data_IF_755518928639
#
_entry.id   IF_755518928639
#
_cell.length_a   1.000
_cell.length_b   1.000
_cell.length_c   1.000
_cell.angle_alpha   90.00
_cell.angle_beta   90.00
_cell.angle_gamma   90.00
#
_symmetry.space_group_name_H-M   'P 1'
#
loop_
_entity.id
_entity.type
_entity.pdbx_description
1 polymer ?
#
# COMPACT_ATOMS: atom_id res chain seq x y z
N UNK A 1 -49.29 66.74 33.03
CA UNK A 1 -48.24 67.44 33.00
C UNK A 1 -47.12 66.36 32.85
N UNK A 2 -46.06 67.30 32.15
CA UNK A 2 -44.83 66.33 31.62
C UNK A 2 -44.14 65.29 30.97
N UNK A 3 -44.01 65.45 29.65
CA UNK A 3 -43.19 63.94 29.24
C UNK A 3 -41.87 64.05 30.01
N UNK A 4 -41.54 62.56 29.07
CA UNK A 4 -39.57 62.43 29.10
C UNK A 4 -39.58 61.48 28.26
N UNK A 5 -38.28 62.04 27.21
CA UNK A 5 -38.24 60.97 26.16
C UNK A 5 -37.30 60.04 26.34
N UNK A 6 -37.63 59.10 25.81
CA UNK A 6 -36.75 57.85 25.41
C UNK A 6 -36.04 58.32 24.79
N UNK A 7 -34.21 58.39 25.30
CA UNK A 7 -32.99 58.57 24.79
C UNK A 7 -32.47 57.17 24.72
N UNK A 8 -32.18 56.29 23.86
CA UNK A 8 -31.50 54.75 23.51
C UNK A 8 -29.68 55.72 23.66
N UNK A 9 -29.34 55.30 24.59
CA UNK A 9 -27.36 54.84 24.02
C UNK A 9 -26.75 53.74 24.91
N UNK A 10 -26.87 52.52 23.89
CA UNK A 10 -26.10 51.71 24.32
C UNK A 10 -24.98 51.09 23.44
N UNK A 11 -23.89 50.81 23.46
CA UNK A 11 -23.20 50.18 22.40
C UNK A 11 -23.56 48.86 22.21
N UNK A 12 -22.77 49.02 20.70
CA UNK A 12 -22.52 47.99 20.07
C UNK A 12 -21.38 46.88 20.30
N UNK A 13 -21.54 46.25 20.65
CA UNK A 13 -20.88 44.86 20.75
C UNK A 13 -20.48 44.28 19.36
N UNK A 14 -19.18 44.60 19.03
CA UNK A 14 -18.62 44.05 17.83
C UNK A 14 -18.41 42.44 18.69
N UNK A 15 -19.14 41.58 18.56
CA UNK A 15 -19.27 39.95 18.74
C UNK A 15 -17.76 39.69 17.30
N UNK A 16 -16.85 39.39 17.98
CA UNK A 16 -15.70 38.50 17.20
C UNK A 16 -15.56 37.57 16.99
N UNK A 17 -16.35 37.03 15.85
CA UNK A 17 -16.56 35.74 15.49
C UNK A 17 -14.46 35.03 15.88
N UNK A 18 -14.71 34.06 16.51
CA UNK A 18 -13.52 33.19 17.01
C UNK A 18 -13.82 32.25 15.79
N UNK A 19 -13.06 32.27 14.27
CA UNK A 19 -12.98 30.79 13.72
C UNK A 19 -12.47 29.54 14.50
N UNK A 20 -12.95 28.73 14.77
CA UNK A 20 -12.87 27.62 15.27
C UNK A 20 -12.32 26.64 14.21
N UNK A 21 -10.91 26.97 13.87
CA UNK A 21 -10.19 25.92 13.45
C UNK A 21 -9.79 25.04 13.59
N UNK A 22 -10.31 23.98 13.72
CA UNK A 22 -9.72 22.51 14.01
C UNK A 22 -8.58 22.48 13.68
N UNK A 23 -7.39 22.71 14.89
CA UNK A 23 -6.16 21.95 15.06
C UNK A 23 -6.21 20.99 13.83
N UNK A 24 -5.63 20.48 12.58
CA UNK A 24 -4.61 19.51 12.49
C UNK A 24 -3.89 19.29 13.21
N UNK A 25 -4.01 17.86 14.04
CA UNK A 25 -3.08 17.58 14.56
C UNK A 25 -2.19 16.71 13.94
N UNK A 26 -0.97 17.28 14.53
CA UNK A 26 0.41 16.72 13.79
C UNK A 26 0.62 15.41 13.78
N UNK A 27 1.40 14.61 12.53
CA UNK A 27 1.77 13.23 12.54
C UNK A 27 2.07 12.66 14.19
N UNK A 28 2.27 12.02 14.56
CA UNK A 28 2.75 11.19 15.35
C UNK A 28 3.79 10.74 14.93
N UNK A 29 5.41 10.96 15.42
CA UNK A 29 6.54 10.31 14.86
C UNK A 29 6.40 9.43 15.85
N UNK A 30 6.94 8.00 15.35
CA UNK A 30 7.53 7.16 16.45
C UNK A 30 9.19 6.88 16.40
N UNK A 31 9.67 6.74 16.96
CA UNK A 31 11.15 6.47 17.62
C UNK A 31 11.31 5.67 16.53
N UNK A 32 12.44 5.71 15.90
CA UNK A 32 13.43 4.99 15.24
C UNK A 32 13.45 3.49 15.92
N UNK A 33 13.25 2.64 14.37
CA UNK A 33 13.39 0.95 14.75
C UNK A 33 14.78 0.80 15.70
N UNK A 34 15.47 1.44 15.68
CA UNK A 34 16.45 0.98 16.94
C UNK A 34 16.66 1.38 17.78
N UNK A 35 15.59 1.70 17.78
CA UNK A 35 15.28 2.92 19.43
C UNK A 35 14.05 1.42 20.39
N UNK A 36 13.64 0.86 19.44
CA UNK A 36 12.75 0.12 19.86
C UNK A 36 12.87 -1.64 19.59
N UNK A 37 12.02 -2.53 20.85
CA UNK A 37 12.29 -3.77 21.04
C UNK A 37 11.64 -5.13 20.09
N UNK A 38 11.73 -4.32 18.38
CA UNK A 38 11.62 -4.88 16.99
C UNK A 38 13.40 -5.35 16.43
N UNK A 39 13.18 -6.79 16.42
CA UNK A 39 13.97 -7.80 16.29
C UNK A 39 14.08 -8.01 14.99
N UNK A 40 14.90 -7.69 13.77
CA UNK A 40 15.40 -8.41 12.54
C UNK A 40 15.26 -9.69 12.36
N UNK A 41 14.15 -10.45 11.83
CA UNK A 41 13.97 -11.79 11.36
C UNK A 41 14.09 -12.35 10.42
N UNK A 42 14.01 -11.37 8.95
CA UNK A 42 14.08 -11.62 7.77
C UNK A 42 14.34 -10.17 7.18
N UNK A 43 15.54 -10.32 5.63
CA UNK A 43 15.52 -9.01 5.25
C UNK A 43 16.01 -9.53 3.68
N UNK A 44 15.87 -8.92 3.04
CA UNK A 44 16.65 -8.90 1.03
C UNK A 44 16.77 -7.10 1.17
N UNK A 45 18.54 -7.17 1.22
CA UNK A 45 19.21 -5.99 0.78
C UNK A 45 19.33 -5.68 -0.95
N UNK A 46 19.06 -6.49 -1.70
CA UNK A 46 19.48 -6.80 -2.82
C UNK A 46 20.92 -6.45 -3.09
N UNK A 47 22.01 -6.98 -2.38
CA UNK A 47 23.53 -7.10 -2.41
C UNK A 47 23.69 -7.89 -3.62
N UNK A 48 22.95 -8.73 -4.01
CA UNK A 48 23.43 -9.99 -5.21
C UNK A 48 23.35 -9.42 -6.59
N UNK A 49 23.82 -10.15 -7.41
CA UNK A 49 23.71 -9.96 -8.99
C UNK A 49 22.47 -10.58 -9.68
N UNK A 50 21.51 -11.01 -8.61
CA UNK A 50 20.17 -11.53 -9.43
C UNK A 50 19.55 -11.61 -8.38
N UNK A 51 17.82 -12.04 -8.43
CA UNK A 51 16.73 -12.02 -7.41
C UNK A 51 17.00 -13.34 -6.84
N UNK A 52 17.05 -13.01 -5.51
CA UNK A 52 17.01 -14.61 -4.53
C UNK A 52 15.99 -15.33 -4.75
N UNK A 53 15.91 -16.56 -5.56
CA UNK A 53 15.26 -17.47 -5.78
C UNK A 53 14.83 -17.89 -3.60
N UNK A 54 15.56 -17.94 -3.15
CA UNK A 54 15.22 -18.39 -1.47
C UNK A 54 14.52 -17.63 -1.20
N UNK A 55 14.46 -16.80 -1.46
CA UNK A 55 13.44 -15.37 -0.80
C UNK A 55 12.43 -15.16 -1.58
N UNK A 56 12.47 -14.93 -2.90
CA UNK A 56 11.20 -14.50 -4.00
C UNK A 56 10.94 -15.70 -4.98
N UNK A 57 9.63 -15.62 -5.26
CA UNK A 57 8.75 -16.35 -6.50
C UNK A 57 8.62 -14.74 -7.12
N UNK A 58 8.84 -14.81 -8.62
CA UNK A 58 8.28 -14.18 -9.74
C UNK A 58 6.69 -14.62 -9.82
N UNK A 59 5.62 -13.46 -10.31
CA UNK A 59 4.19 -14.19 -10.73
C UNK A 59 4.97 -14.26 -12.01
N UNK A 60 4.25 -15.00 -13.52
CA UNK A 60 4.35 -15.28 -14.65
C UNK A 60 2.55 -15.13 -15.11
N UNK A 61 1.77 -13.99 -15.54
CA UNK A 61 0.96 -14.41 -16.08
C UNK A 61 0.51 -12.36 -16.57
N UNK A 62 -0.49 -12.70 -17.60
CA UNK A 62 -1.17 -11.29 -18.14
C UNK A 62 -2.51 -11.40 -17.74
N UNK A 63 -2.63 -11.58 -16.24
CA UNK A 63 -3.89 -11.91 -15.63
C UNK A 63 -4.81 -10.35 -15.57
N UNK A 64 -4.24 -9.12 -15.20
CA UNK A 64 -4.83 -8.15 -14.50
C UNK A 64 -5.19 -8.43 -13.40
N UNK A 65 -4.65 -9.29 -12.88
CA UNK A 65 -5.11 -8.54 -10.84
C UNK A 65 -6.48 -8.90 -10.85
N UNK A 66 -7.62 -9.04 -11.33
CA UNK A 66 -8.59 -8.34 -10.79
C UNK A 66 -9.10 -7.46 -11.27
N UNK A 67 -8.28 -6.41 -11.83
CA UNK A 67 -8.24 -4.36 -11.67
C UNK A 67 -8.42 -4.63 -13.20
N UNK A 68 -8.27 -5.14 -14.26
CA UNK A 68 -8.26 -4.58 -15.24
C UNK A 68 -6.89 -3.73 -15.47
N UNK A 69 -5.85 -4.54 -15.16
CA UNK A 69 -4.25 -3.87 -15.35
C UNK A 69 -3.53 -4.78 -16.90
N UNK A 70 -2.96 -3.84 -17.10
CA UNK A 70 -2.78 -4.43 -18.64
C UNK A 70 -1.51 -4.45 -19.15
N UNK A 71 -0.93 -4.78 -17.67
CA UNK A 71 0.63 -5.35 -18.09
C UNK A 71 0.47 -7.13 -18.17
N UNK A 72 1.47 -8.00 -19.00
CA UNK A 72 2.24 -9.18 -18.83
C UNK A 72 2.97 -9.36 -17.50
N UNK A 73 2.95 -9.77 -16.39
CA UNK A 73 4.67 -9.68 -15.27
C UNK A 73 5.26 -10.89 -16.13
N UNK A 74 6.24 -10.66 -16.03
CA UNK A 74 7.28 -12.02 -16.69
C UNK A 74 8.41 -11.71 -15.52
N UNK A 75 9.31 -13.20 -15.24
CA UNK A 75 10.81 -13.13 -14.66
C UNK A 75 11.81 -13.03 -16.14
N UNK A 76 11.41 -11.59 -16.76
CA UNK A 76 12.87 -11.47 -17.91
C UNK A 76 13.76 -10.37 -16.76
N UNK A 77 14.73 -10.16 -17.32
CA UNK A 77 15.63 -9.22 -16.82
C UNK A 77 15.24 -7.82 -17.49
N UNK A 78 14.37 -8.17 -18.15
CA UNK A 78 13.96 -6.72 -18.87
C UNK A 78 13.16 -6.06 -17.65
N UNK A 79 12.00 -7.21 -17.07
CA UNK A 79 11.33 -6.63 -16.04
C UNK A 79 11.33 -6.86 -14.46
N UNK A 80 12.55 -7.58 -14.30
CA UNK A 80 12.90 -7.80 -12.79
C UNK A 80 14.39 -8.06 -13.03
N UNK A 81 15.37 -7.10 -12.32
CA UNK A 81 16.70 -6.88 -11.83
C UNK A 81 17.00 -6.88 -10.52
N UNK A 82 18.10 -7.47 -10.12
CA UNK A 82 18.76 -6.75 -9.23
C UNK A 82 20.08 -6.35 -9.88
N UNK A 83 20.24 -4.79 -9.23
CA UNK A 83 21.74 -4.14 -9.78
C UNK A 83 22.36 -2.83 -8.70
N UNK A 84 23.37 -2.99 -8.49
CA UNK A 84 23.17 -1.48 -7.55
C UNK A 84 23.56 -1.69 -6.13
N UNK A 85 22.72 -2.81 -5.67
CA UNK A 85 22.16 -2.66 -4.69
C UNK A 85 20.83 -2.58 -4.40
N UNK A 86 19.85 -2.51 -5.24
CA UNK A 86 18.72 -2.73 -5.47
C UNK A 86 17.53 -3.51 -6.24
N UNK A 87 16.67 -3.90 -6.01
CA UNK A 87 15.44 -4.00 -6.92
C UNK A 87 14.91 -3.52 -7.72
N UNK A 88 15.20 -3.71 -9.28
CA UNK A 88 13.82 -2.91 -10.07
C UNK A 88 13.00 -3.75 -11.35
N UNK A 89 11.76 -3.61 -10.77
CA UNK A 89 10.78 -3.91 -11.08
C UNK A 89 10.26 -3.24 -12.67
N UNK A 90 10.12 -3.62 -13.30
CA UNK A 90 10.67 -2.35 -14.86
C UNK A 90 9.09 -2.54 -15.53
N UNK A 91 8.74 -1.74 -15.70
CA UNK A 91 7.67 -1.87 -16.57
C UNK A 91 7.82 -1.05 -18.11
N UNK A 92 7.47 -1.70 -19.15
CA UNK A 92 7.92 -1.12 -20.71
C UNK A 92 6.52 -2.04 -21.50
N UNK A 93 6.80 -0.94 -22.57
CA UNK A 93 5.46 -1.18 -23.68
C UNK A 93 6.07 -1.97 -24.83
N UNK A 94 5.36 -2.98 -24.56
CA UNK A 94 6.25 -4.42 -25.49
C UNK A 94 4.83 -5.32 -25.80
N UNK A 95 4.61 -5.78 -26.72
CA UNK A 95 3.34 -6.71 -27.10
C UNK A 95 3.85 -7.87 -26.58
N UNK A 96 3.64 -8.55 -25.64
CA UNK A 96 3.50 -10.01 -25.11
C UNK A 96 2.67 -11.16 -24.94
N UNK A 97 3.27 -12.27 -24.99
CA UNK A 97 1.99 -12.99 -24.85
C UNK A 97 2.49 -14.01 -24.10
N UNK A 98 1.73 -14.14 -22.53
CA UNK A 98 1.36 -15.09 -21.64
C UNK A 98 0.39 -15.74 -21.07
N UNK A 99 0.59 -16.33 -20.18
CA UNK A 99 -0.37 -16.94 -19.36
C UNK A 99 -1.18 -16.21 -18.99
N UNK A 100 -2.60 -16.52 -19.73
CA UNK A 100 -3.86 -15.64 -18.89
C UNK A 100 -4.48 -15.64 -17.34
N UNK A 101 -3.47 -16.77 -16.60
CA UNK A 101 -3.66 -16.61 -15.09
C UNK A 101 -2.85 -17.04 -14.07
N UNK A 102 -2.28 -16.78 -13.16
CA UNK A 102 -1.21 -16.93 -12.61
C UNK A 102 -1.07 -18.57 -12.08
N UNK A 103 -0.18 -19.42 -12.25
CA UNK A 103 -0.52 -20.85 -12.77
C UNK A 103 -0.94 -22.01 -10.77
N UNK A 104 -1.39 -20.61 -9.98
CA UNK A 104 -2.09 -21.20 -9.06
C UNK A 104 -3.82 -21.14 -8.91
N UNK A 105 -4.10 -20.57 -9.77
CA UNK A 105 -5.73 -20.16 -10.22
C UNK A 105 -6.21 -20.95 -11.66
N UNK A 106 -5.10 -21.19 -12.34
CA UNK A 106 -5.18 -20.89 -14.02
C UNK A 106 -5.77 -22.72 -13.90
N UNK A 107 -7.04 -22.68 -15.13
CA UNK A 107 -7.62 -24.56 -15.29
C UNK A 107 -6.58 -24.22 -16.51
N UNK A 108 -6.63 -25.47 -16.53
CA UNK A 108 -5.76 -26.60 -17.39
C UNK A 108 -6.46 -27.28 -18.76
N UNK A 109 -6.11 -26.60 -19.94
CA UNK A 109 -4.73 -25.63 -20.16
C UNK A 109 -4.78 -24.23 -19.74
N UNK A 110 -3.85 -23.68 -19.34
CA UNK A 110 -4.06 -21.98 -19.59
C UNK A 110 -4.26 -21.28 -20.67
N UNK A 111 -5.01 -21.05 -20.39
CA UNK A 111 -5.34 -19.77 -21.59
C UNK A 111 -3.85 -18.60 -22.47
N UNK A 112 -3.45 -18.10 -23.38
CA UNK A 112 -2.57 -17.27 -23.21
C UNK A 112 -2.98 -16.35 -24.29
N UNK A 113 -2.67 -14.93 -23.43
CA UNK A 113 -3.13 -13.56 -23.72
C UNK A 113 -2.18 -12.77 -23.76
N UNK A 114 -2.25 -11.89 -25.22
CA UNK A 114 -1.68 -10.74 -25.74
C UNK A 114 -1.90 -9.35 -24.64
N UNK A 115 -0.75 -8.81 -24.57
CA UNK A 115 -1.15 -7.49 -23.67
C UNK A 115 0.27 -6.37 -24.70
N UNK A 116 -0.09 -5.35 -24.48
CA UNK A 116 0.70 -4.16 -25.03
C UNK A 116 1.63 -3.75 -23.63
N UNK A 117 1.69 -4.19 -22.74
CA UNK A 117 3.09 -3.86 -21.79
C UNK A 117 3.41 -5.38 -20.99
N UNK A 118 5.08 -4.81 -20.45
CA UNK A 118 5.73 -6.09 -19.46
C UNK A 118 5.82 -5.40 -18.61
N UNK A 119 5.66 -6.52 -16.87
CA UNK A 119 6.24 -5.87 -16.10
C UNK A 119 6.97 -7.08 -15.18
N UNK A 120 7.43 -6.53 -13.87
CA UNK A 120 7.85 -7.61 -12.72
C UNK A 120 6.56 -7.39 -11.53
N UNK A 121 6.76 -8.59 -11.21
CA UNK A 121 5.74 -8.60 -9.72
C UNK A 121 6.75 -10.26 -8.81
N UNK A 122 6.86 -9.94 -7.96
CA UNK A 122 7.59 -10.67 -7.08
C UNK A 122 7.13 -11.33 -5.43
N UNK A 123 6.77 -12.26 -4.97
CA UNK A 123 6.58 -13.03 -3.95
C UNK A 123 7.01 -13.24 -3.11
N UNK A 124 6.52 -13.21 -1.78
CA UNK A 124 6.92 -14.65 -0.42
C UNK A 124 6.49 -15.42 -0.79
N UNK A 125 5.94 -15.83 -1.85
CA UNK A 125 4.42 -16.94 -1.65
C UNK A 125 5.02 -18.38 -1.57
N UNK A 126 4.81 -19.43 -0.59
CA UNK A 126 5.46 -20.47 -0.59
C UNK A 126 6.58 -20.78 0.17
N UNK A 127 7.38 -19.37 0.64
CA UNK A 127 8.74 -19.43 1.21
C UNK A 127 8.51 -18.83 2.15
N UNK A 128 8.44 -17.45 2.40
CA UNK A 128 8.11 -17.13 4.13
C UNK A 128 6.74 -16.26 4.06
N UNK A 129 6.43 -16.16 4.94
CA UNK A 129 5.36 -15.68 5.32
C UNK A 129 5.03 -15.26 7.17
N UNK A 130 4.37 -14.21 7.59
CA UNK A 130 4.81 -14.12 8.91
C UNK A 130 3.56 -13.64 9.89
N UNK A 131 3.21 -14.16 10.70
CA UNK A 131 1.60 -13.19 11.25
C UNK A 131 2.28 -11.95 12.67
N UNK A 132 2.03 -11.03 12.66
CA UNK A 132 2.29 -9.82 13.58
C UNK A 132 3.66 -9.64 13.03
N UNK A 133 4.66 -8.15 13.09
CA UNK A 133 5.29 -7.63 12.75
C UNK A 133 5.55 -6.42 12.73
N UNK A 134 6.52 -6.06 12.34
CA UNK A 134 6.68 -4.65 11.23
C UNK A 134 7.32 -4.69 10.00
N UNK A 135 6.67 -4.37 8.91
CA UNK A 135 7.67 -4.44 7.79
C UNK A 135 7.85 -3.34 7.22
N UNK A 136 8.92 -3.20 6.91
CA UNK A 136 9.62 -1.94 6.35
C UNK A 136 9.95 -2.11 4.90
N UNK A 137 9.80 -1.32 3.79
CA UNK A 137 10.30 -1.09 2.26
C UNK A 137 11.07 0.51 2.26
N UNK A 138 11.83 0.32 1.95
CA UNK A 138 12.94 1.42 1.15
C UNK A 138 12.84 1.65 -0.02
N UNK A 139 11.98 2.40 -0.94
CA UNK A 139 11.78 2.23 -1.96
C UNK A 139 11.64 4.03 -2.92
N UNK A 140 11.63 3.80 -4.15
CA UNK A 140 11.79 4.93 -4.60
C UNK A 140 10.51 5.01 -5.75
N UNK A 141 9.33 5.46 -5.48
CA UNK A 141 7.83 5.22 -6.17
C UNK A 141 8.55 5.76 -7.77
N UNK A 142 7.88 5.31 -8.66
CA UNK A 142 8.00 5.79 -10.00
C UNK A 142 6.80 6.94 -10.20
N UNK A 143 7.34 8.10 -11.03
CA UNK A 143 6.24 9.12 -11.07
C UNK A 143 5.62 8.77 -12.93
N UNK A 144 4.51 8.86 -13.29
CA UNK A 144 3.83 8.52 -14.52
C UNK A 144 2.43 8.23 -14.55
N UNK A 145 1.31 9.04 -15.27
CA UNK A 145 0.05 8.35 -15.47
C UNK A 145 -0.13 7.00 -16.21
N UNK A 146 -0.71 6.03 -15.50
CA UNK A 146 -1.21 4.95 -15.58
C UNK A 146 0.22 3.49 -14.70
N UNK A 147 1.00 4.56 -13.88
CA UNK A 147 1.77 3.89 -13.52
C UNK A 147 1.08 2.96 -11.82
N UNK A 148 1.57 1.73 -11.20
CA UNK A 148 0.91 1.64 -10.50
C UNK A 148 1.59 0.69 -9.18
N UNK A 149 3.04 0.95 -8.64
CA UNK A 149 3.65 0.56 -7.79
C UNK A 149 2.70 0.01 -6.72
N UNK A 150 3.19 -1.16 -6.06
CA UNK A 150 2.77 -1.67 -5.13
C UNK A 150 3.70 -2.72 -4.00
N UNK A 151 3.42 -2.56 -2.69
CA UNK A 151 3.98 -3.61 -2.11
C UNK A 151 3.08 -3.42 -0.66
N UNK A 152 2.43 -5.28 -0.46
CA UNK A 152 1.25 -5.49 0.09
C UNK A 152 1.60 -7.01 0.26
N UNK A 153 0.60 -7.13 1.15
CA UNK A 153 0.77 -8.58 1.75
C UNK A 153 -0.44 -9.16 1.58
N UNK A 154 -0.75 -10.47 1.64
CA UNK A 154 -1.78 -11.81 1.26
C UNK A 154 -1.37 -12.87 2.25
N UNK A 155 -2.87 -13.29 2.54
CA UNK A 155 -2.74 -14.54 3.02
C UNK A 155 -2.12 -15.63 2.53
N UNK A 156 -1.13 -16.03 3.43
CA UNK A 156 -0.39 -17.95 2.76
C UNK A 156 -1.78 -19.08 3.16
N UNK A 157 -2.31 -18.90 3.47
CA UNK A 157 -3.71 -19.61 3.14
C UNK A 157 -5.18 -18.90 3.21
N UNK A 158 -6.12 -19.43 2.00
CA UNK A 158 -7.33 -19.42 2.61
C UNK A 158 -7.96 -19.66 3.91
N UNK A 159 -7.71 -19.55 5.08
CA UNK A 159 -8.24 -19.88 6.10
C UNK A 159 -9.80 -19.78 6.13
N UNK A 160 -9.90 -18.82 6.15
CA UNK A 160 -11.70 -17.77 6.36
C UNK A 160 -11.93 -17.80 4.88
N UNK A 161 -11.47 -18.38 4.00
CA UNK A 161 -11.98 -18.39 2.31
C UNK A 161 -11.02 -17.62 1.55
N UNK A 162 -11.76 -17.32 0.09
CA UNK A 162 -11.23 -16.73 -0.69
C UNK A 162 -11.28 -15.11 -0.38
N UNK A 163 -10.10 -14.17 -1.08
CA UNK A 163 -11.01 -13.15 -1.28
C UNK A 163 -11.94 -12.28 -1.17
N UNK A 164 -12.17 -11.65 -0.31
CA UNK A 164 -11.29 -11.08 0.72
C UNK A 164 -11.90 -11.17 1.82
N UNK A 165 -12.14 -12.85 1.71
CA UNK A 165 -12.60 -13.28 3.27
C UNK A 165 -11.26 -13.22 4.47
N UNK A 166 -9.88 -13.41 3.89
CA UNK A 166 -8.88 -14.00 5.02
C UNK A 166 -8.04 -13.11 4.32
N UNK A 167 -8.30 -11.69 4.18
CA UNK A 167 -7.74 -10.25 4.26
C UNK A 167 -6.75 -9.97 3.33
N UNK A 168 -6.25 -8.90 3.07
CA UNK A 168 -5.05 -8.60 2.28
C UNK A 168 -4.75 -7.38 3.49
N UNK A 169 -3.31 -6.85 3.11
CA UNK A 169 -2.86 -5.76 3.88
C UNK A 169 -1.66 -4.77 2.72
N UNK A 170 -2.24 -3.29 2.24
CA UNK A 170 -1.58 -2.92 1.68
C UNK A 170 -0.62 -1.78 2.00
N UNK A 171 0.97 -2.45 2.35
CA UNK A 171 1.32 -1.15 2.95
C UNK A 171 1.42 0.27 1.77
N UNK A 172 2.14 0.07 0.82
CA UNK A 172 1.98 0.98 -0.11
C UNK A 172 1.64 0.55 -1.23
N UNK A 173 0.61 1.73 -1.92
CA UNK A 173 0.05 1.73 -3.03
C UNK A 173 0.09 3.36 -3.61
N UNK A 174 0.14 3.41 -4.93
CA UNK A 174 0.33 4.52 -5.59
C UNK A 174 0.00 4.70 -6.70
N UNK A 175 -1.24 5.35 -7.35
CA UNK A 175 -1.08 5.68 -8.73
C UNK A 175 -0.58 7.23 -9.25
N UNK A 176 -0.51 6.88 -10.33
CA UNK A 176 -0.22 8.19 -11.40
C UNK A 176 0.62 9.69 -11.13
N UNK A 177 1.61 8.95 -10.19
CA UNK A 177 2.73 10.23 -9.09
C UNK A 177 2.74 11.29 -9.84
N UNK A 178 2.76 12.69 -9.94
CA UNK A 178 2.99 13.43 -10.97
C UNK A 178 2.29 13.63 -11.77
N UNK A 179 0.89 13.08 -11.89
CA UNK A 179 -0.03 13.31 -12.76
C UNK A 179 -0.71 14.57 -12.23
N UNK A 180 -1.15 15.50 -13.06
CA UNK A 180 -2.26 16.76 -12.83
C UNK A 180 -3.31 15.85 -11.83
N UNK A 181 -3.30 16.25 -10.97
CA UNK A 181 -4.33 16.59 -9.60
C UNK A 181 -5.33 17.26 -8.93
N UNK A 182 -6.44 17.47 -9.64
CA UNK A 182 -7.40 18.82 -9.21
C UNK A 182 -7.70 18.57 -7.45
N UNK A 183 -7.77 17.68 -7.11
CA UNK A 183 -8.05 17.07 -5.66
C UNK A 183 -6.85 17.39 -4.55
N UNK A 184 -5.54 17.10 -5.46
CA UNK A 184 -4.17 17.54 -4.53
C UNK A 184 -3.77 19.24 -4.26
N UNK A 185 -3.13 19.23 -2.98
CA UNK A 185 -2.94 20.60 -2.48
C UNK A 185 -1.18 21.33 -3.09
N UNK A 186 -1.37 21.99 -4.12
CA UNK A 186 0.12 22.25 -4.56
C UNK A 186 -0.64 22.35 -6.10
N UNK A 187 1.37 22.52 -6.39
CA UNK A 187 0.83 22.27 -8.31
C UNK A 187 1.65 21.00 -8.51
N UNK A 188 2.02 20.48 -7.90
CA UNK A 188 3.17 19.26 -8.21
C UNK A 188 2.76 17.85 -9.01
N UNK A 189 1.57 17.50 -8.61
CA UNK A 189 0.75 16.53 -9.08
C UNK A 189 0.23 15.76 -8.08
N UNK A 190 -0.50 14.42 -8.55
CA UNK A 190 -0.53 13.43 -7.90
C UNK A 190 0.74 13.25 -6.76
N UNK A 191 0.92 13.46 -5.34
CA UNK A 191 1.91 13.25 -3.96
C UNK A 191 1.16 12.23 -3.27
N UNK A 192 -0.10 11.80 -3.30
CA UNK A 192 -0.62 10.56 -2.43
C UNK A 192 0.05 9.46 -2.82
N UNK A 193 0.50 8.61 -1.34
CA UNK A 193 0.70 7.21 -1.12
C UNK A 193 -0.54 6.55 -0.58
N UNK A 194 -1.10 5.47 -0.81
CA UNK A 194 -2.05 4.56 -0.34
C UNK A 194 -1.56 4.18 0.65
N UNK A 195 -2.34 3.43 1.93
CA UNK A 195 -2.55 1.84 3.04
C UNK A 195 -3.87 1.57 2.55
N UNK A 196 -4.19 0.29 2.74
CA UNK A 196 -5.09 -0.27 2.90
C UNK A 196 -5.12 -1.67 3.43
N UNK A 197 -6.54 -2.21 4.20
CA UNK A 197 -7.34 -2.67 4.48
C UNK A 197 -8.26 -3.82 3.87
N UNK A 198 -8.12 -5.07 2.95
CA UNK A 198 -9.56 -5.23 2.16
C UNK A 198 -10.04 -6.46 3.26
N UNK A 199 -11.12 -6.74 3.58
CA UNK A 199 -11.64 -7.72 4.55
C UNK A 199 -12.70 -7.42 4.24
N UNK A 200 -14.04 -8.36 4.91
CA UNK A 200 -15.49 -8.27 5.27
C UNK A 200 -15.93 -9.96 3.74
N UNK A 201 -16.95 -9.41 3.60
CA UNK A 201 -17.44 -10.82 3.46
C UNK A 201 -17.28 -10.51 1.45
N UNK A 202 -17.64 -12.17 0.72
CA UNK A 202 -17.48 -12.43 -0.57
C UNK A 202 -17.49 -11.44 -1.28
N UNK A 203 -17.47 -11.04 -2.90
CA UNK A 203 -17.47 -10.43 -3.77
C UNK A 203 -19.10 -10.46 -3.68
N UNK A 204 -20.05 -9.77 -4.01
CA UNK A 204 -19.58 -8.06 -4.30
C UNK A 204 -19.89 -7.51 -2.53
N UNK A 205 -19.99 -8.06 -1.52
CA UNK A 205 -19.58 -7.84 -0.22
C UNK A 205 -18.61 -7.54 0.59
N UNK A 206 -17.65 -7.36 0.03
CA UNK A 206 -16.14 -7.35 0.11
C UNK A 206 -16.16 -5.51 0.65
N UNK A 207 -15.80 -5.72 1.92
CA UNK A 207 -15.04 -3.92 2.61
C UNK A 207 -13.90 -3.54 2.36
N UNK A 208 -13.10 -2.56 2.75
CA UNK A 208 -11.53 -2.16 3.07
C UNK A 208 -12.37 -0.40 3.65
N UNK A 209 -11.11 -0.47 4.59
CA UNK A 209 -10.61 1.07 4.85
C UNK A 209 -9.31 1.49 4.28
N UNK A 210 -9.43 2.22 3.34
CA UNK A 210 -8.06 2.97 2.99
C UNK A 210 -7.44 4.31 3.76
N UNK A 211 -6.18 4.93 3.28
CA UNK A 211 -6.31 6.26 3.69
C UNK A 211 -5.20 6.81 2.64
N UNK A 212 -5.49 7.76 1.31
CA UNK A 212 -4.58 8.55 0.87
C UNK A 212 -3.59 9.57 1.60
N UNK A 213 -2.47 9.85 1.72
CA UNK A 213 -1.54 10.28 2.24
C UNK A 213 -0.65 11.31 1.07
N UNK A 214 -0.47 12.31 1.85
CA UNK A 214 0.88 13.08 0.48
C UNK A 214 2.18 13.07 1.72
N UNK A 215 3.24 13.15 0.78
CA UNK A 215 4.36 13.17 1.72
C UNK A 215 4.48 14.46 2.68
N UNK A 216 5.64 14.38 3.61
CA UNK A 216 5.52 15.99 4.49
C UNK A 216 6.29 17.16 3.42
N UNK A 217 5.79 18.17 3.93
CA UNK A 217 6.14 19.45 2.80
C UNK A 217 5.89 18.91 1.74
N UNK A 218 4.71 18.38 1.29
CA UNK A 218 3.89 17.76 -0.30
C UNK A 218 5.37 17.83 -1.47
N UNK A 219 6.28 16.74 -0.98
CA UNK A 219 7.38 16.21 -1.80
C UNK A 219 6.63 15.29 -2.43
N UNK A 220 6.97 15.34 -3.69
CA UNK A 220 6.74 13.60 -4.89
C UNK A 220 7.26 12.39 -4.19
N UNK A 221 6.47 11.29 -4.42
CA UNK A 221 6.97 9.85 -4.01
C UNK A 221 8.09 9.50 -5.11
N UNK A 222 8.31 9.67 -6.17
CA UNK A 222 9.13 10.07 -6.75
C UNK A 222 10.62 10.49 -7.14
N UNK A 223 10.52 11.41 -5.97
CA UNK A 223 12.10 12.48 -6.00
C UNK A 223 13.27 11.62 -5.03
N UNK A 224 12.61 11.02 -4.47
CA UNK A 224 13.44 10.26 -3.37
C UNK A 224 13.42 9.28 -2.93
N UNK A 225 14.52 8.35 -1.83
CA UNK A 225 13.26 7.04 -1.25
C UNK A 225 13.10 7.35 -0.26
N UNK A 226 12.05 6.67 0.66
CA UNK A 226 11.16 6.86 1.80
C UNK A 226 11.13 5.48 2.30
N UNK A 227 10.61 5.46 3.31
CA UNK A 227 10.43 3.98 4.09
C UNK A 227 9.24 3.85 4.45
N UNK A 228 8.37 3.01 3.78
CA UNK A 228 7.12 2.45 3.99
C UNK A 228 6.83 1.36 4.85
N UNK A 229 5.85 1.87 5.98
CA UNK A 229 6.02 0.14 7.02
C UNK A 229 4.41 -0.02 7.71
N UNK A 230 4.61 -1.33 7.40
CA UNK A 230 3.62 -1.84 8.76
C UNK A 230 3.87 -2.09 9.69
N UNK A 231 3.24 -1.68 11.12
CA UNK A 231 3.16 -2.71 11.93
C UNK A 231 2.01 -2.82 12.62
N UNK A 232 2.20 -4.60 12.65
CA UNK A 232 0.64 -5.61 12.63
C UNK A 232 1.09 -6.04 13.66
N UNK A 233 0.15 -5.88 14.96
CA UNK A 233 0.30 -6.84 15.77
C UNK A 233 -1.65 -7.10 16.51
N UNK A 234 -1.82 -8.04 17.35
CA UNK A 234 -2.95 -8.37 17.90
C UNK A 234 -4.14 -6.91 17.67
N UNK A 235 -4.79 -7.20 17.11
CA UNK A 235 -6.48 -5.79 17.23
C UNK A 235 -5.41 -4.62 16.93
N UNK A 236 -4.56 -4.50 16.43
CA UNK A 236 -3.98 -3.54 15.98
C UNK A 236 -3.29 -3.33 15.27
N UNK A 237 -3.42 -2.26 13.23
CA UNK A 237 -2.42 -2.13 12.34
C UNK A 237 -1.83 -0.71 12.18
N UNK A 238 -1.19 -0.60 12.16
CA UNK A 238 -0.76 0.93 12.04
C UNK A 238 0.56 1.40 11.03
N UNK A 239 0.10 2.10 9.82
CA UNK A 239 1.04 2.47 8.70
C UNK A 239 1.67 3.73 9.01
N UNK A 240 2.71 3.63 7.75
CA UNK A 240 4.10 4.46 8.20
C UNK A 240 4.57 5.11 7.19
N UNK A 241 5.12 6.22 6.67
CA UNK A 241 6.07 6.60 5.95
C UNK A 241 7.22 7.63 6.73
N UNK A 242 7.95 7.17 6.70
CA UNK A 242 9.07 8.28 7.22
C UNK A 242 9.04 8.21 8.75
N UNK A 243 8.60 7.14 8.85
CA UNK A 243 8.27 6.88 10.98
C UNK A 243 7.59 7.94 11.41
N UNK A 244 6.61 8.01 10.27
CA UNK A 244 5.36 9.19 10.90
C UNK A 244 3.82 8.55 10.62
N UNK A 245 3.17 8.30 11.57
CA UNK A 245 1.98 7.63 11.72
C UNK A 245 1.28 8.21 10.61
N UNK A 246 0.60 7.72 9.36
CA UNK A 246 -0.74 8.11 8.62
C UNK A 246 -1.57 7.35 8.61
N UNK A 247 -1.81 6.30 8.95
CA UNK A 247 -2.92 5.44 9.17
C UNK A 247 -2.65 4.43 10.08
N UNK A 248 -3.87 4.22 11.58
CA UNK A 248 -4.07 3.59 12.44
C UNK A 248 -5.72 2.95 12.16
N UNK A 249 -5.50 1.62 12.39
CA UNK A 249 -6.76 1.15 12.31
C UNK A 249 -6.93 0.24 13.31
N UNK A 250 -7.46 0.27 14.52
CA UNK A 250 -8.16 -0.55 15.74
C UNK A 250 -8.88 -1.83 15.27
N UNK A 251 -8.78 -2.73 16.03
CA UNK A 251 -9.53 -3.71 15.61
C UNK A 251 -11.33 -3.79 15.46
N UNK A 252 -11.85 -3.05 16.14
CA UNK A 252 -13.07 -2.87 15.11
C UNK A 252 -13.25 -2.20 14.32
N UNK A 253 -12.61 -1.51 13.90
CA UNK A 253 -12.59 -1.81 12.24
C UNK A 253 -12.26 -2.50 10.94
N UNK A 254 -12.08 -3.84 11.62
CA UNK A 254 -12.25 -5.08 10.38
C UNK A 254 -13.00 -5.86 10.90
N UNK A 255 -13.20 -7.15 9.64
CA UNK A 255 -14.21 -7.86 10.36
C UNK A 255 -14.09 -9.04 9.31
N UNK A 256 -14.67 -10.11 9.14
CA UNK A 256 -14.81 -11.43 7.83
C UNK A 256 -15.88 -11.51 8.61
N UNK A 257 -16.63 -12.33 6.99
CA UNK A 257 -18.00 -12.74 6.75
C UNK A 257 -18.04 -14.06 7.09
N UNK A 258 -16.54 -15.21 6.91
CA UNK A 258 -16.63 -16.24 7.09
C UNK A 258 -16.91 -16.96 8.59
N UNK A 259 -17.87 -18.00 8.72
CA UNK A 259 -18.19 -18.62 9.62
C UNK A 259 -16.98 -19.14 10.31
N UNK A 260 -15.98 -19.51 10.09
CA UNK A 260 -14.82 -19.94 10.69
C UNK A 260 -14.00 -18.86 11.13
N UNK A 261 -14.22 -17.57 11.15
CA UNK A 261 -13.99 -16.35 12.31
C UNK A 261 -15.19 -16.33 13.34
N UNK A 262 -16.21 -17.22 14.01
CA UNK A 262 -17.12 -17.33 15.04
C UNK A 262 -16.25 -16.92 16.26
N UNK A 263 -16.39 -16.12 16.99
CA UNK A 263 -15.62 -15.81 18.12
C UNK A 263 -14.12 -15.29 18.42
N UNK A 264 -13.78 -15.03 17.49
CA UNK A 264 -12.29 -14.16 17.11
C UNK A 264 -12.35 -12.89 16.12
N UNK A 265 -12.44 -12.29 17.40
CA UNK A 265 -12.32 -10.71 17.22
C UNK A 265 -10.88 -10.43 16.89
N UNK A 266 -10.21 -11.17 16.18
CA UNK A 266 -8.50 -10.32 15.45
C UNK A 266 -8.73 -11.41 13.76
N UNK A 267 -9.87 -11.83 13.70
CA UNK A 267 -10.11 -12.30 12.28
C UNK A 267 -10.41 -11.36 10.95
N UNK A 268 -9.57 -11.14 9.97
CA UNK A 268 -8.94 -12.46 9.09
C UNK A 268 -7.89 -11.68 9.62
N UNK A 269 -6.98 -10.75 10.14
CA UNK A 269 -5.32 -10.50 10.18
C UNK A 269 -4.88 -10.82 11.46
N UNK A 270 -4.96 -12.36 11.61
CA UNK A 270 -4.41 -13.21 12.80
C UNK A 270 -4.03 -14.81 12.25
N UNK A 271 -3.54 -14.65 11.02
CA UNK A 271 -3.00 -15.63 10.31
C UNK A 271 -1.77 -15.16 9.72
N UNK A 272 -0.57 -16.18 8.94
CA UNK A 272 0.43 -15.47 8.18
C UNK A 272 -0.17 -15.10 7.02
N UNK A 273 0.99 -14.01 6.59
CA UNK A 273 0.85 -13.02 5.17
C UNK A 273 1.95 -13.68 4.88
N UNK A 274 2.17 -13.59 3.53
CA UNK A 274 3.14 -13.54 2.41
C UNK A 274 3.24 -11.90 1.97
N UNK A 275 4.24 -11.54 1.88
CA UNK A 275 5.07 -10.49 0.79
C UNK A 275 4.72 -10.15 -0.53
N UNK A 276 4.59 -9.48 -0.96
CA UNK A 276 4.93 -8.92 -2.61
C UNK A 276 4.87 -7.58 -2.51
N UNK A 277 5.64 -7.55 -4.07
CA UNK A 277 5.88 -6.19 -5.03
C UNK A 277 5.86 -6.61 -6.22
N UNK A 278 5.31 -5.21 -6.52
CA UNK A 278 4.37 -5.36 -8.09
C UNK A 278 5.17 -3.82 -8.70
N UNK A 279 4.81 -3.53 -10.00
CA UNK A 279 4.91 -2.46 -10.69
C UNK A 279 3.78 -2.61 -12.15
N UNK A 280 2.34 -2.24 -11.31
CA UNK A 280 1.31 -3.07 -12.22
C UNK A 280 1.42 -1.62 -13.64
N UNK A 281 0.85 -1.83 -14.43
CA UNK A 281 0.24 -0.37 -15.88
C UNK A 281 -1.30 -0.52 -15.97
N UNK A 282 -1.56 0.13 -15.81
CA UNK A 282 -3.01 0.54 -15.96
C UNK A 282 -4.22 -0.41 -14.64
N UNK A 283 -5.32 -0.51 -15.63
CA UNK A 283 -6.22 -1.00 -14.35
C UNK A 283 -7.15 -0.01 -14.13
N UNK A 284 -8.31 -0.72 -13.53
CA UNK A 284 -9.53 0.59 -13.36
C UNK A 284 -8.89 2.06 -12.81
N UNK A 285 -8.19 1.64 -11.49
CA UNK A 285 -8.19 2.89 -10.48
C UNK A 285 -7.09 3.84 -10.88
N UNK A 286 -5.91 3.66 -11.63
CA UNK A 286 -5.19 5.10 -12.93
C UNK A 286 -5.68 5.36 -13.69
N UNK A 287 -6.69 4.77 -14.56
CA UNK A 287 -7.10 5.19 -15.72
C UNK A 287 -8.63 5.83 -15.98
N UNK A 288 -8.95 5.81 -14.79
CA UNK A 288 -10.07 6.60 -14.38
C UNK A 288 -9.89 7.65 -13.13
N UNK A 289 -8.44 7.89 -12.63
CA UNK A 289 -8.05 8.78 -12.35
C UNK A 289 -7.15 9.92 -12.62
N UNK A 290 -6.92 11.26 -12.12
CA UNK A 290 -6.06 12.20 -13.02
C UNK A 290 -6.00 12.60 -14.19
N UNK A 291 -5.12 12.36 -15.48
CA UNK A 291 -5.43 12.57 -17.01
C UNK A 291 -6.03 11.22 -17.57
N UNK A 292 -6.38 10.01 -17.18
CA UNK A 292 -6.99 9.17 -17.38
C UNK A 292 -6.17 8.08 -18.34
N UNK A 293 -6.48 6.94 -18.53
CA UNK A 293 -5.87 6.01 -19.34
C UNK A 293 -4.36 5.72 -18.88
N UNK A 294 -3.58 5.39 -19.70
CA UNK A 294 -2.09 5.17 -19.69
C UNK A 294 -1.25 5.93 -20.41
N UNK A 295 -0.70 7.00 -20.33
CA UNK A 295 0.22 8.10 -20.74
C UNK A 295 1.41 6.99 -21.48
N UNK A 296 1.71 7.05 -22.73
CA UNK A 296 2.80 6.77 -23.65
C UNK A 296 4.29 7.07 -22.79
N UNK A 297 4.63 8.58 -22.35
CA UNK A 297 5.77 9.13 -21.35
C UNK A 297 6.36 8.09 -20.31
N UNK A 298 4.65 7.33 -20.08
CA UNK A 298 5.32 6.56 -18.40
C UNK A 298 6.30 5.65 -18.44
N UNK A 299 6.71 5.23 -19.56
CA UNK A 299 6.91 3.93 -19.96
C UNK A 299 8.03 4.37 -21.27
N UNK A 300 9.44 3.21 -21.00
CA UNK A 300 9.68 2.23 -20.00
C UNK A 300 9.96 3.35 -18.66
N UNK A 301 9.08 2.94 -17.62
CA UNK A 301 9.45 2.94 -16.11
C UNK A 301 10.06 1.66 -14.97
N UNK A 302 9.91 2.03 -13.52
CA UNK A 302 10.64 1.56 -12.58
C UNK A 302 10.16 1.58 -11.40
N UNK A 303 9.93 0.68 -10.38
CA UNK A 303 9.91 0.48 -9.15
C UNK A 303 11.30 0.45 -8.71
N UNK A 304 11.59 0.95 -7.80
CA UNK A 304 12.83 1.10 -7.25
C UNK A 304 13.05 0.59 -5.32
N UNK A 305 13.49 -0.64 -5.18
CA UNK A 305 13.51 -1.05 -3.78
C UNK A 305 15.00 -0.73 -3.86
N UNK A 306 15.51 -0.18 -2.38
CA UNK A 306 16.73 -0.34 -1.55
C UNK A 306 16.40 -2.03 -0.79
N UNK A 307 15.61 -1.83 -0.23
CA UNK A 307 15.67 -3.67 0.98
C UNK A 307 13.74 -3.37 1.48
N UNK A 308 13.72 -4.45 1.81
CA UNK A 308 12.88 -4.89 3.02
C UNK A 308 13.02 -5.92 3.49
N UNK A 309 12.72 -5.14 5.26
CA UNK A 309 13.02 -5.77 6.30
C UNK A 309 11.89 -6.50 7.06
N UNK A 310 12.02 -7.30 7.63
CA UNK A 310 10.82 -7.80 9.08
C UNK A 310 11.02 -8.41 9.94
N UNK A 311 10.78 -7.52 10.68
CA UNK A 311 10.89 -7.68 12.07
C UNK A 311 9.93 -7.88 13.07
N UNK A 312 10.14 -9.10 14.09
CA UNK A 312 9.29 -9.25 15.42
C UNK A 312 9.59 -8.75 16.53
N UNK A 313 8.48 -8.88 17.21
CA UNK A 313 8.64 -8.14 18.88
C UNK A 313 9.31 -9.59 19.90
N UNK A 314 10.37 -9.37 20.24
CA UNK A 314 11.24 -10.75 21.03
C UNK A 314 10.13 -10.89 22.37
N UNK A 315 10.17 -9.42 22.75
CA UNK A 315 9.62 -9.56 24.16
C UNK A 315 8.29 -9.87 24.00
N UNK A 316 7.33 -10.14 22.75
CA UNK A 316 5.95 -10.52 22.90
C UNK A 316 5.54 -10.51 21.49
N UNK A 317 6.36 -11.86 21.04
CA UNK A 317 6.09 -13.08 19.82
C UNK A 317 4.67 -13.21 19.77
N UNK A 318 3.76 -13.65 20.81
CA UNK A 318 2.32 -13.59 20.42
C UNK A 318 1.42 -12.50 19.77
N UNK A 319 2.03 -11.05 20.04
CA UNK A 319 0.87 -10.21 19.91
C UNK A 319 1.72 -9.44 19.03
N UNK A 320 3.23 -8.86 19.53
CA UNK A 320 3.48 -7.92 18.69
C UNK A 320 3.34 -6.70 19.12
N UNK A 321 2.40 -6.51 20.49
CA UNK A 321 2.00 -5.09 20.65
C UNK A 321 2.89 -4.51 21.78
N UNK A 322 3.80 -4.94 22.61
CA UNK A 322 4.62 -4.55 22.73
C UNK A 322 5.50 -3.67 22.37
N UNK A 323 6.08 -3.94 21.42
CA UNK A 323 6.80 -2.99 20.51
C UNK A 323 6.46 -2.41 19.70
N UNK A 324 5.09 -1.46 19.71
CA UNK A 324 4.38 -0.95 18.67
C UNK A 324 3.72 0.19 20.24
N UNK A 325 4.56 0.42 20.78
CA UNK A 325 3.95 1.11 22.03
C UNK A 325 5.52 2.26 21.86
#
# INVERSE_FOLDING_TARGET
>A
MRRCMISATMASLVAMAACNGEAVAEPEIVAPIDARPWQLVWNDEFDGTALDRSKWAPEISCWGGGNDERQCYTDRPENIAVKDGYLLLKARRERFTGPARPPEIAAEPNPQITREYTSGKIRTRGLHAWTYGRIEVRAQVPAGQGMWPAVWMMPAEDHYGSWPLSGEIDILEAVNIGAECEECEGTIGENRTVSALHFGDAWPRNSHVDRKTPLPDRALPSDAFHVYSVEWGKGLIRFLVDDRVHFTIPREQWFTGSPKAKGNPDAPFDRPFYLMANLAVGGKWPEESNEKGVATSSVPNQFTIDWIRVYQCSNDPETGRECMR
#
